data_IF_189299428676
#
_entry.id   IF_189299428676
#
_cell.length_a   1.000
_cell.length_b   1.000
_cell.length_c   1.000
_cell.angle_alpha   90.00
_cell.angle_beta   90.00
_cell.angle_gamma   90.00
#
_symmetry.space_group_name_H-M   'P 1'
#
loop_
_entity.id
_entity.type
_entity.pdbx_description
1 polymer ?
#
# COMPACT_ATOMS: atom_id res chain seq x y z
N UNK A 1 18.14 -74.31 -41.61
CA UNK A 1 17.49 -72.91 -41.31
C UNK A 1 18.16 -72.16 -40.21
N UNK A 2 19.25 -71.32 -39.85
CA UNK A 2 19.83 -70.91 -38.94
C UNK A 2 19.12 -69.00 -38.97
N UNK A 3 18.26 -69.16 -37.89
CA UNK A 3 17.83 -67.41 -37.49
C UNK A 3 18.46 -66.64 -36.52
N UNK A 4 19.34 -65.62 -37.38
CA UNK A 4 20.50 -64.76 -36.72
C UNK A 4 19.37 -63.59 -35.73
N UNK A 5 19.76 -63.32 -34.53
CA UNK A 5 19.46 -62.68 -33.61
C UNK A 5 20.13 -61.29 -33.69
N UNK A 6 19.89 -59.97 -34.41
CA UNK A 6 20.20 -58.81 -34.48
C UNK A 6 19.85 -58.22 -33.01
N UNK A 7 20.61 -58.15 -32.06
CA UNK A 7 20.10 -57.07 -31.20
C UNK A 7 20.54 -55.13 -31.54
N UNK A 8 19.44 -54.53 -31.18
CA UNK A 8 19.80 -53.30 -31.29
C UNK A 8 19.57 -52.91 -30.34
N UNK A 9 20.82 -51.59 -30.60
CA UNK A 9 22.08 -51.24 -29.77
C UNK A 9 20.81 -50.05 -28.91
N UNK A 10 21.22 -49.47 -27.53
CA UNK A 10 21.08 -48.99 -26.42
C UNK A 10 20.91 -47.57 -26.45
N UNK A 11 20.80 -47.37 -27.86
CA UNK A 11 20.54 -45.61 -28.38
C UNK A 11 18.73 -45.32 -27.99
N UNK A 12 18.14 -46.14 -28.11
CA UNK A 12 16.44 -45.91 -28.11
C UNK A 12 16.27 -45.28 -26.34
N UNK A 13 17.15 -46.27 -25.39
CA UNK A 13 16.63 -46.08 -24.37
C UNK A 13 17.46 -44.76 -23.49
N UNK A 14 18.07 -44.12 -24.44
CA UNK A 14 18.02 -42.66 -23.83
C UNK A 14 17.95 -41.46 -24.37
N UNK A 15 17.27 -41.63 -25.30
CA UNK A 15 16.45 -40.42 -26.11
C UNK A 15 14.49 -40.11 -25.02
N UNK A 16 14.82 -41.93 -24.19
CA UNK A 16 13.04 -41.60 -23.31
C UNK A 16 13.72 -41.19 -22.31
N UNK A 17 14.97 -40.91 -21.72
CA UNK A 17 14.97 -40.08 -20.33
C UNK A 17 15.33 -38.88 -20.44
N UNK A 18 15.89 -38.03 -21.98
CA UNK A 18 15.31 -36.53 -22.13
C UNK A 18 14.73 -36.43 -22.17
N UNK A 19 13.31 -37.01 -22.64
CA UNK A 19 11.94 -36.55 -23.12
C UNK A 19 10.90 -36.49 -21.59
N UNK A 20 11.41 -37.17 -20.68
CA UNK A 20 10.79 -36.92 -19.65
C UNK A 20 11.50 -36.27 -18.34
N UNK A 21 12.06 -35.81 -18.59
CA UNK A 21 13.16 -34.43 -17.34
C UNK A 21 12.47 -33.02 -18.52
N UNK A 22 12.22 -33.24 -19.58
CA UNK A 22 12.25 -31.88 -20.37
C UNK A 22 10.24 -31.53 -19.82
N UNK A 23 9.73 -32.85 -19.41
CA UNK A 23 7.99 -32.29 -19.29
C UNK A 23 7.59 -31.89 -17.75
N UNK A 24 8.86 -32.28 -16.59
CA UNK A 24 8.58 -31.53 -16.00
C UNK A 24 9.20 -30.08 -15.29
N UNK A 25 10.25 -29.82 -16.17
CA UNK A 25 10.91 -28.26 -16.10
C UNK A 25 9.55 -27.62 -16.66
N UNK A 26 8.38 -27.95 -17.36
CA UNK A 26 7.13 -26.88 -17.71
C UNK A 26 6.41 -26.58 -16.61
N UNK A 27 6.84 -26.76 -15.36
CA UNK A 27 6.09 -26.04 -14.06
C UNK A 27 5.13 -24.79 -14.67
N UNK A 28 4.22 -25.00 -15.00
CA UNK A 28 3.21 -23.56 -15.78
C UNK A 28 4.13 -22.20 -14.36
N UNK A 29 4.76 -21.44 -15.50
CA UNK A 29 4.73 -20.18 -15.87
C UNK A 29 3.26 -19.49 -15.92
N UNK A 30 2.73 -19.99 -15.07
CA UNK A 30 0.94 -19.09 -15.27
C UNK A 30 2.51 -17.49 -15.31
N UNK A 31 1.71 -17.56 -16.40
CA UNK A 31 1.92 -15.81 -16.76
C UNK A 31 1.39 -15.27 -16.27
N UNK A 32 2.15 -14.18 -14.97
CA UNK A 32 1.40 -13.32 -13.97
C UNK A 32 0.42 -12.34 -15.16
N UNK A 33 -0.56 -12.54 -15.51
CA UNK A 33 -1.71 -11.67 -15.60
C UNK A 33 -1.52 -10.53 -14.77
N UNK A 34 -1.23 -9.32 -14.89
CA UNK A 34 -1.40 -8.35 -14.26
C UNK A 34 -2.76 -8.02 -14.23
N UNK A 35 -3.66 -8.34 -13.53
CA UNK A 35 -4.58 -8.88 -13.10
C UNK A 35 -5.21 -7.10 -12.62
N UNK A 36 -5.95 -6.24 -13.34
CA UNK A 36 -6.11 -5.08 -12.59
C UNK A 36 -6.64 -4.92 -11.45
N UNK A 37 -6.47 -3.93 -10.83
CA UNK A 37 -7.22 -3.15 -9.39
C UNK A 37 -8.17 -3.47 -9.46
N UNK A 38 -8.95 -4.58 -8.67
CA UNK A 38 -10.58 -4.60 -8.46
C UNK A 38 -11.09 -3.32 -7.64
N UNK A 39 -10.50 -2.14 -7.28
CA UNK A 39 -11.21 -1.55 -7.11
C UNK A 39 -10.50 -0.03 -8.33
N UNK A 40 -11.95 0.30 -8.50
CA UNK A 40 -12.12 1.65 -9.63
C UNK A 40 -12.32 2.74 -9.16
N UNK A 41 -11.87 3.85 -10.16
CA UNK A 41 -12.75 5.27 -9.88
C UNK A 41 -14.25 5.63 -9.41
N UNK A 42 -14.65 4.78 -10.13
CA UNK A 42 -16.31 4.96 -9.68
C UNK A 42 -16.73 4.33 -8.84
N UNK A 43 -16.18 3.12 -8.37
CA UNK A 43 -16.38 2.26 -6.56
C UNK A 43 -15.75 2.97 -5.66
N UNK A 44 -15.08 4.51 -6.02
CA UNK A 44 -14.36 4.80 -4.48
C UNK A 44 -14.83 6.17 -4.48
N UNK A 45 -15.00 6.50 -3.07
CA UNK A 45 -15.76 7.77 -2.69
C UNK A 45 -15.01 8.41 -1.71
N UNK A 46 -14.60 9.73 -2.24
CA UNK A 46 -14.44 10.46 -0.91
C UNK A 46 -15.53 11.19 -0.15
N UNK A 47 -15.55 10.68 0.80
CA UNK A 47 -16.73 11.08 2.04
C UNK A 47 -16.14 11.21 3.29
N UNK A 48 -17.08 11.88 4.38
CA UNK A 48 -16.25 11.46 5.75
C UNK A 48 -16.93 10.56 6.37
N UNK A 49 -16.44 10.01 7.38
CA UNK A 49 -17.10 9.04 8.15
C UNK A 49 -16.65 9.28 9.70
N UNK A 50 -17.02 8.25 10.53
CA UNK A 50 -16.36 8.94 12.20
C UNK A 50 -15.13 8.00 12.34
N UNK A 51 -13.89 8.78 12.71
CA UNK A 51 -12.35 8.72 13.22
C UNK A 51 -12.51 8.29 14.75
N UNK A 52 -12.13 7.21 14.97
CA UNK A 52 -12.15 6.65 16.08
C UNK A 52 -10.39 6.05 16.72
N UNK A 53 -10.19 6.76 17.67
CA UNK A 53 -8.70 6.75 17.66
C UNK A 53 -8.42 5.53 18.53
N UNK A 54 -7.59 4.70 18.24
CA UNK A 54 -7.57 3.19 18.77
C UNK A 54 -7.26 3.53 20.60
N UNK A 55 -6.36 4.38 20.83
CA UNK A 55 -6.25 4.53 22.12
C UNK A 55 -5.20 3.67 22.53
N UNK A 56 -5.66 2.44 23.96
CA UNK A 56 -4.40 1.37 23.89
C UNK A 56 -5.40 0.05 23.17
N UNK A 57 -6.39 0.55 22.79
CA UNK A 57 -7.28 -0.82 22.04
C UNK A 57 -6.02 -1.79 20.86
N UNK A 58 -6.39 -2.75 20.59
CA UNK A 58 -5.46 -3.59 20.23
C UNK A 58 -4.34 -3.64 20.14
N UNK A 59 -2.93 -3.91 19.59
CA UNK A 59 -1.90 -4.37 19.59
C UNK A 59 -0.53 -3.02 19.35
N UNK A 60 0.43 -3.01 19.79
CA UNK A 60 1.09 -2.03 19.70
C UNK A 60 2.20 -2.06 18.63
N UNK A 61 2.06 -1.96 17.07
CA UNK A 61 3.46 -2.28 16.12
C UNK A 61 4.56 -1.71 16.43
N UNK A 62 5.39 -2.63 17.05
CA UNK A 62 6.93 -2.23 16.79
C UNK A 62 7.72 -1.97 15.78
N UNK A 63 8.70 -0.84 16.14
CA UNK A 63 9.93 -0.48 14.66
C UNK A 63 10.57 0.01 15.53
N UNK A 64 11.80 0.04 15.08
CA UNK A 64 13.21 0.11 15.63
C UNK A 64 12.95 1.67 16.27
N UNK A 65 12.60 2.57 15.49
CA UNK A 65 12.81 3.72 15.28
C UNK A 65 11.25 4.48 14.40
N UNK A 66 10.99 5.68 15.01
CA UNK A 66 9.45 6.31 13.69
C UNK A 66 10.25 7.11 13.13
N UNK A 67 11.25 6.93 11.66
CA UNK A 67 11.70 7.58 10.84
C UNK A 67 12.52 6.27 9.81
N UNK A 68 11.89 5.92 8.82
CA UNK A 68 12.46 4.77 7.93
C UNK A 68 12.62 3.76 8.09
N UNK A 69 11.72 2.98 8.85
CA UNK A 69 11.75 2.18 9.52
C UNK A 69 10.15 1.04 8.91
N UNK A 70 10.52 -0.41 9.07
CA UNK A 70 9.44 -1.59 8.86
C UNK A 70 8.89 -2.17 10.32
N UNK A 71 7.90 -2.06 10.22
CA UNK A 71 7.58 -3.64 11.53
C UNK A 71 8.00 -4.74 11.41
N UNK A 72 8.23 -5.75 11.90
CA UNK A 72 7.68 -7.40 11.64
C UNK A 72 6.03 -7.62 10.68
N UNK A 73 6.30 -8.84 10.03
CA UNK A 73 4.86 -8.98 9.81
C UNK A 73 3.67 -8.54 11.20
N UNK A 74 2.33 -8.09 10.79
CA UNK A 74 1.03 -8.27 11.61
C UNK A 74 0.03 -9.21 10.97
N UNK A 75 -0.76 -9.08 12.20
CA UNK A 75 -1.99 -10.30 11.48
C UNK A 75 -3.21 -9.41 11.11
N UNK A 76 -3.86 -9.35 10.22
CA UNK A 76 -5.36 -9.10 9.99
C UNK A 76 -6.19 -9.49 10.70
N UNK A 77 -6.15 -10.59 11.52
CA UNK A 77 -7.32 -11.58 11.98
C UNK A 77 -8.05 -12.12 11.48
N UNK A 78 -8.27 -12.04 9.93
CA UNK A 78 -9.09 -12.81 9.27
C UNK A 78 -8.35 -13.07 7.52
N UNK A 79 -8.71 -13.55 6.61
CA UNK A 79 -8.72 -13.18 5.50
C UNK A 79 -9.22 -12.19 4.85
N UNK A 80 -7.86 -11.45 4.80
CA UNK A 80 -8.76 -10.46 3.06
C UNK A 80 -8.07 -10.54 1.88
N UNK A 81 -9.18 -10.40 1.24
CA UNK A 81 -9.12 -10.39 0.09
C UNK A 81 -8.24 -9.15 -0.78
N UNK A 82 -7.05 -9.26 -1.52
CA UNK A 82 -6.97 -7.93 -2.10
C UNK A 82 -6.50 -8.17 -3.24
N UNK A 83 -7.08 -7.47 -4.82
CA UNK A 83 -6.91 -8.38 -5.95
C UNK A 83 -6.83 -9.52 -5.94
N UNK A 84 -8.00 -10.64 -6.03
CA UNK A 84 -7.94 -11.92 -6.01
C UNK A 84 -7.04 -12.98 -4.96
N UNK A 85 -5.90 -12.03 -4.64
CA UNK A 85 -4.73 -12.76 -3.36
C UNK A 85 -5.44 -12.36 -2.03
N UNK A 86 -5.57 -13.23 -1.42
CA UNK A 86 -5.96 -13.56 0.23
C UNK A 86 -4.69 -12.99 1.02
N UNK A 87 -4.91 -12.84 1.70
CA UNK A 87 -3.78 -12.20 2.84
C UNK A 87 -4.20 -12.33 4.07
N UNK A 88 -3.73 -12.53 5.27
CA UNK A 88 -3.80 -13.02 6.27
C UNK A 88 -3.01 -11.69 7.21
N UNK A 89 -2.00 -11.20 6.49
CA UNK A 89 -1.07 -10.17 7.20
C UNK A 89 -0.36 -9.05 6.61
N UNK A 90 -0.05 -8.21 7.23
CA UNK A 90 0.73 -7.13 6.34
C UNK A 90 2.17 -6.93 7.01
N UNK A 91 3.15 -5.58 6.54
CA UNK A 91 4.28 -5.28 7.02
C UNK A 91 3.57 -3.34 7.31
N UNK A 92 3.84 -3.20 8.11
CA UNK A 92 3.46 -1.04 8.39
C UNK A 92 5.07 -1.02 8.00
N UNK A 93 5.08 0.29 7.29
CA UNK A 93 6.32 1.06 6.73
C UNK A 93 6.04 2.24 7.88
N UNK A 94 6.74 3.06 8.36
CA UNK A 94 6.51 4.10 9.12
C UNK A 94 6.41 5.50 8.39
N UNK A 95 6.79 5.30 7.32
CA UNK A 95 6.54 6.74 6.16
C UNK A 95 4.96 6.09 5.70
N UNK A 96 3.85 5.74 6.18
CA UNK A 96 2.73 5.70 6.06
C UNK A 96 2.22 4.72 5.14
N UNK A 97 2.64 3.78 4.61
CA UNK A 97 1.94 2.69 4.07
C UNK A 97 2.12 1.03 4.84
N UNK A 98 1.61 0.58 4.20
CA UNK A 98 1.65 -0.95 4.39
C UNK A 98 1.91 -1.85 3.15
N UNK A 99 2.24 -3.34 3.59
CA UNK A 99 2.61 -3.73 2.03
C UNK A 99 1.24 -4.70 2.58
N UNK A 100 0.79 -5.49 2.01
CA UNK A 100 -0.10 -6.78 2.35
C UNK A 100 0.84 -8.09 2.12
N UNK A 101 0.77 -8.98 2.98
CA UNK A 101 1.86 -10.38 3.31
C UNK A 101 2.85 -9.99 4.35
N UNK A 102 3.49 -11.11 4.98
CA UNK A 102 4.20 -11.11 5.91
C UNK A 102 5.59 -10.59 5.51
N UNK A 103 6.03 -9.96 4.19
CA UNK A 103 7.31 -9.68 4.00
C UNK A 103 7.45 -8.17 3.54
N UNK A 104 8.77 -7.49 4.05
CA UNK A 104 8.63 -5.72 4.33
C UNK A 104 8.67 -5.35 2.25
N UNK A 105 8.44 -4.00 2.45
CA UNK A 105 8.98 -3.35 1.21
C UNK A 105 10.06 -3.68 0.81
N UNK A 106 10.88 -2.86 -0.06
CA UNK A 106 12.03 -3.19 -0.48
C UNK A 106 13.04 -2.57 0.27
N UNK A 107 12.10 -1.04 1.14
CA UNK A 107 13.03 -0.41 1.82
C UNK A 107 12.75 0.31 2.69
N UNK A 108 13.29 0.95 3.28
CA UNK A 108 13.09 1.39 4.90
C UNK A 108 12.03 2.90 4.50
N UNK A 109 13.03 3.63 4.07
CA UNK A 109 13.02 4.89 2.98
C UNK A 109 11.91 4.83 2.14
N UNK A 110 10.80 4.17 2.17
CA UNK A 110 10.15 3.83 1.14
C UNK A 110 9.24 5.19 0.79
N UNK A 111 9.03 5.94 0.06
CA UNK A 111 8.27 7.47 -0.21
C UNK A 111 8.73 7.86 -1.51
N UNK A 112 8.17 8.88 -1.73
CA UNK A 112 8.76 9.83 -3.15
C UNK A 112 9.06 11.22 -2.21
N UNK A 113 9.81 12.02 -2.65
CA UNK A 113 10.27 13.26 -2.12
C UNK A 113 10.02 13.84 -3.56
N UNK A 114 8.87 14.51 -3.85
CA UNK A 114 8.41 15.35 -5.44
C UNK A 114 8.07 16.37 -4.97
N UNK A 115 9.24 17.56 -4.07
CA UNK A 115 9.27 18.65 -3.68
C UNK A 115 10.42 19.44 -4.44
N UNK A 116 11.02 19.07 -5.22
CA UNK A 116 12.19 20.05 -5.68
C UNK A 116 12.44 19.16 -7.09
N UNK A 117 13.41 19.64 -8.13
CA UNK A 117 13.54 19.77 -8.88
C UNK A 117 15.04 18.99 -9.06
N UNK A 118 15.81 18.62 -8.00
CA UNK A 118 16.71 18.00 -7.50
C UNK A 118 16.59 16.45 -7.67
N UNK A 119 17.75 16.24 -8.80
CA UNK A 119 18.02 14.98 -9.59
C UNK A 119 18.64 13.52 -8.60
N UNK A 120 18.08 13.52 -6.90
CA UNK A 120 18.45 12.87 -6.21
C UNK A 120 17.20 12.30 -5.50
N UNK A 121 16.17 11.62 -5.59
CA UNK A 121 15.07 11.38 -4.63
C UNK A 121 15.81 10.55 -3.53
N UNK A 122 15.45 10.94 -1.97
CA UNK A 122 16.16 10.72 -0.64
C UNK A 122 15.24 9.00 -0.18
N UNK A 123 14.42 8.69 -1.28
CA UNK A 123 13.41 7.66 -1.24
C UNK A 123 13.02 7.10 -2.65
N UNK A 124 12.32 5.69 -2.05
CA UNK A 124 12.36 5.03 -2.88
C UNK A 124 10.70 5.35 -3.13
N UNK A 125 9.97 5.51 -4.19
CA UNK A 125 8.77 5.77 -5.08
C UNK A 125 8.05 4.46 -4.90
N UNK A 126 7.04 4.28 -4.03
CA UNK A 126 6.27 3.09 -3.79
C UNK A 126 5.75 3.12 -5.03
N UNK A 127 5.13 3.90 -5.75
CA UNK A 127 4.37 3.72 -7.37
C UNK A 127 5.01 3.36 -8.55
N UNK A 128 6.21 4.54 -9.00
CA UNK A 128 6.73 3.53 -9.97
C UNK A 128 8.29 2.76 -9.67
N UNK A 129 8.23 2.51 -7.94
CA UNK A 129 9.18 1.12 -7.86
C UNK A 129 8.57 -0.60 -8.81
N UNK A 130 9.75 -1.05 -9.14
CA UNK A 130 9.62 -1.69 -10.19
C UNK A 130 9.89 -3.53 -9.17
N UNK A 131 10.66 -3.15 -8.02
CA UNK A 131 10.79 -4.39 -7.08
C UNK A 131 9.65 -5.06 -6.62
N UNK A 132 9.68 -6.60 -6.84
CA UNK A 132 8.71 -7.53 -6.71
C UNK A 132 8.50 -7.46 -5.34
N UNK A 133 9.01 -6.31 -3.94
CA UNK A 133 8.99 -6.40 -2.89
C UNK A 133 8.10 -5.27 -2.69
N UNK A 134 7.62 -4.59 -3.83
CA UNK A 134 6.46 -3.07 -3.84
C UNK A 134 5.33 -3.05 -4.53
N UNK A 135 5.18 -4.28 -4.29
CA UNK A 135 3.95 -4.30 -4.64
C UNK A 135 2.85 -4.90 -3.42
N UNK A 136 0.88 -4.69 -3.87
CA UNK A 136 0.22 -4.79 -2.58
C UNK A 136 0.39 -4.09 -1.81
N UNK A 137 -0.05 -2.75 -2.22
CA UNK A 137 0.41 -1.53 -1.37
C UNK A 137 -0.85 -0.54 -1.05
N UNK A 138 -1.01 -0.19 0.42
CA UNK A 138 -1.51 0.37 0.37
C UNK A 138 -1.31 1.66 1.36
N UNK A 139 -1.29 2.66 0.60
CA UNK A 139 -0.36 3.99 0.94
C UNK A 139 -1.39 5.13 1.46
N UNK A 140 -2.17 5.00 2.84
CA UNK A 140 -3.11 5.90 3.61
C UNK A 140 -2.03 7.47 3.71
N UNK A 141 -1.23 7.21 3.55
CA UNK A 141 -0.86 8.74 3.45
C UNK A 141 1.14 8.52 3.54
N UNK A 142 1.43 8.16 2.52
CA UNK A 142 3.07 7.70 2.19
C UNK A 142 3.64 9.10 2.13
N UNK A 143 4.21 9.48 2.57
CA UNK A 143 5.65 10.64 2.47
C UNK A 143 6.90 9.99 3.46
N UNK A 144 7.54 11.10 3.32
CA UNK A 144 8.71 10.99 4.42
C UNK A 144 8.73 11.19 5.95
N UNK A 145 7.92 10.56 6.43
CA UNK A 145 7.18 10.79 7.83
C UNK A 145 8.24 10.75 9.38
N UNK A 146 8.24 11.39 9.94
CA UNK A 146 8.46 11.39 11.56
C UNK A 146 7.57 11.49 13.01
N UNK A 147 8.09 11.12 13.79
CA UNK A 147 7.50 11.47 15.33
C UNK A 147 6.90 13.05 15.11
N UNK A 148 6.03 13.44 15.50
CA UNK A 148 5.53 15.10 15.81
C UNK A 148 6.44 15.83 16.31
N UNK A 149 6.37 15.30 17.37
CA UNK A 149 7.37 15.97 18.42
C UNK A 149 8.10 14.65 19.53
N UNK A 150 9.05 15.58 19.92
CA UNK A 150 9.60 14.37 21.18
C UNK A 150 8.18 14.27 22.73
N UNK A 151 7.57 14.86 22.47
CA UNK A 151 6.42 15.17 23.90
C UNK A 151 4.96 14.58 22.94
N UNK A 152 4.61 14.44 21.57
CA UNK A 152 4.13 13.15 21.05
C UNK A 152 4.58 12.39 19.89
N UNK A 153 5.20 11.58 21.11
CA UNK A 153 6.00 10.52 19.83
C UNK A 153 4.94 9.64 18.95
N UNK A 154 5.43 9.49 17.94
CA UNK A 154 4.84 8.49 17.00
C UNK A 154 4.90 7.43 17.77
N UNK A 155 3.02 6.48 17.17
CA UNK A 155 2.62 5.60 18.04
C UNK A 155 2.31 4.58 16.25
N UNK A 156 2.15 3.35 16.31
CA UNK A 156 1.77 2.44 15.56
C UNK A 156 0.60 1.17 16.18
N UNK A 157 -0.47 1.40 16.10
CA UNK A 157 -1.57 0.04 16.51
C UNK A 157 -1.79 -0.68 15.57
N UNK A 158 -2.28 -1.64 15.59
CA UNK A 158 -3.42 -2.50 15.02
C UNK A 158 -4.31 -3.56 15.79
N UNK A 159 -5.91 -3.17 15.60
CA UNK A 159 -7.01 -3.80 16.58
C UNK A 159 -7.90 -3.89 15.64
N UNK A 160 -8.36 -5.75 15.81
CA UNK A 160 -9.30 -6.18 14.71
C UNK A 160 -10.54 -6.51 15.83
N UNK A 161 -11.53 -5.57 15.71
CA UNK A 161 -13.08 -5.77 15.93
C UNK A 161 -13.98 -6.27 15.17
N UNK A 162 -15.57 -6.70 16.03
CA UNK A 162 -16.29 -7.46 15.56
C UNK A 162 -16.86 -8.83 16.10
N UNK A 163 -17.37 -9.11 14.85
CA UNK A 163 -17.32 -10.82 14.91
C UNK A 163 -17.48 -11.40 13.89
N UNK A 164 -17.02 -12.68 13.41
CA UNK A 164 -16.95 -12.91 12.09
C UNK A 164 -18.48 -13.36 11.62
N UNK A 165 -18.62 -13.00 10.35
CA UNK A 165 -17.78 -12.55 9.46
C UNK A 165 -18.09 -11.19 9.04
N UNK A 166 -18.57 -10.28 9.74
CA UNK A 166 -18.02 -9.27 10.27
C UNK A 166 -17.31 -8.46 10.77
N UNK A 167 -15.53 -8.77 10.30
CA UNK A 167 -15.20 -8.26 11.34
C UNK A 167 -14.19 -7.28 10.63
N UNK A 168 -13.25 -6.00 11.32
CA UNK A 168 -12.73 -4.54 10.37
C UNK A 168 -11.62 -4.81 11.20
N UNK A 169 -10.70 -4.75 10.29
CA UNK A 169 -9.34 -4.55 11.18
C UNK A 169 -8.81 -3.09 10.65
N UNK A 170 -8.12 -2.19 11.75
CA UNK A 170 -8.06 -1.14 11.51
C UNK A 170 -6.47 -1.34 12.19
N UNK A 171 -5.65 -0.32 11.40
CA UNK A 171 -4.52 -0.01 11.54
C UNK A 171 -4.14 1.58 11.59
N UNK A 172 -3.32 1.92 12.58
CA UNK A 172 -3.47 3.67 12.99
C UNK A 172 -1.79 3.77 13.05
N UNK A 173 -1.44 5.20 12.49
CA UNK A 173 -0.97 5.77 12.61
C UNK A 173 -0.65 7.28 13.29
N UNK A 174 -0.59 7.50 14.53
CA UNK A 174 -0.26 8.08 15.09
C UNK A 174 0.40 9.10 15.55
N UNK A 175 0.41 10.31 15.75
CA UNK A 175 1.19 11.58 16.18
C UNK A 175 2.67 11.60 15.26
N UNK A 176 2.82 11.45 14.38
CA UNK A 176 3.27 11.45 13.02
C UNK A 176 3.59 13.21 12.43
N UNK A 177 4.51 13.15 11.56
CA UNK A 177 4.06 14.53 10.94
C UNK A 177 5.16 15.15 9.43
N UNK A 178 4.74 15.32 8.54
CA UNK A 178 5.45 15.15 7.06
C UNK A 178 7.25 15.60 7.53
N UNK A 179 8.09 14.91 7.45
CA UNK A 179 9.51 14.97 7.61
C UNK A 179 9.57 16.81 6.71
N UNK A 180 10.70 17.77 7.61
CA UNK A 180 11.03 18.52 7.05
C UNK A 180 12.08 18.36 5.83
N UNK A 181 12.48 18.89 4.77
CA UNK A 181 13.44 18.58 3.71
C UNK A 181 14.13 19.84 3.54
N UNK A 182 14.13 19.94 2.21
CA UNK A 182 14.25 21.42 1.41
C UNK A 182 13.14 22.27 1.42
N UNK A 183 11.91 22.02 1.85
CA UNK A 183 10.31 22.19 1.95
C UNK A 183 10.26 22.30 3.80
N UNK A 184 9.64 23.43 4.16
CA UNK A 184 8.90 23.21 5.56
C UNK A 184 7.83 22.55 5.56
N UNK A 185 7.57 21.64 6.85
CA UNK A 185 6.95 20.85 7.15
C UNK A 185 5.24 21.59 7.38
N UNK A 186 4.35 21.25 7.07
CA UNK A 186 2.88 21.72 6.98
C UNK A 186 2.21 20.87 8.01
N UNK A 187 2.59 19.70 8.66
CA UNK A 187 1.26 19.41 9.64
C UNK A 187 2.00 19.64 11.29
N UNK A 188 2.01 19.76 11.99
CA UNK A 188 2.49 19.53 13.56
C UNK A 188 2.09 18.02 13.85
N UNK A 189 0.89 17.97 13.34
CA UNK A 189 0.37 16.64 13.97
C UNK A 189 -0.40 15.84 12.33
N UNK A 190 -0.80 14.21 12.54
CA UNK A 190 -1.46 13.71 11.72
C UNK A 190 -1.41 12.38 12.33
N UNK A 191 -2.72 12.23 12.48
CA UNK A 191 -3.45 10.46 12.62
C UNK A 191 -4.38 10.06 12.19
N UNK A 192 -3.83 9.11 11.46
CA UNK A 192 -4.77 8.39 10.48
C UNK A 192 -4.88 6.90 10.47
N UNK A 193 -5.64 6.29 10.08
CA UNK A 193 -6.41 4.78 9.71
C UNK A 193 -6.38 4.07 8.39
N UNK A 194 -5.66 3.02 8.58
CA UNK A 194 -6.47 1.75 7.10
C UNK A 194 -7.45 1.16 7.90
N UNK A 195 -8.64 1.24 7.21
CA UNK A 195 -9.42 -0.13 7.97
C UNK A 195 -9.91 -0.79 6.80
N UNK A 196 -9.59 -2.75 6.97
CA UNK A 196 -9.99 -3.70 6.15
C UNK A 196 -11.63 -4.13 6.63
N UNK A 197 -11.93 -4.13 5.80
CA UNK A 197 -13.42 -5.44 6.35
C UNK A 197 -13.62 -6.43 5.81
N UNK A 198 -13.78 -7.28 6.11
CA UNK A 198 -13.31 -8.91 6.21
C UNK A 198 -14.31 -9.68 4.97
N UNK A 199 -15.84 -9.14 5.05
CA UNK A 199 -16.71 -9.95 4.12
C UNK A 199 -16.45 -9.27 2.54
N UNK A 200 -16.47 -7.96 3.00
CA UNK A 200 -16.68 -6.74 1.50
C UNK A 200 -15.52 -6.69 1.24
N UNK A 201 -14.12 -6.94 1.43
CA UNK A 201 -12.67 -6.66 1.17
C UNK A 201 -12.97 -4.64 0.95
N UNK A 202 -13.66 -4.17 1.47
CA UNK A 202 -13.30 -2.67 1.44
C UNK A 202 -12.22 -2.55 2.04
N UNK A 203 -11.63 -1.12 1.56
CA UNK A 203 -10.52 -0.54 2.18
C UNK A 203 -11.30 1.19 2.42
N UNK A 204 -10.85 1.51 3.92
CA UNK A 204 -10.88 2.73 4.29
C UNK A 204 -9.72 3.20 4.41
N UNK A 205 -9.07 4.61 4.37
CA UNK A 205 -8.38 5.32 4.84
C UNK A 205 -9.27 6.73 5.48
N UNK A 206 -9.21 6.68 6.36
CA UNK A 206 -9.83 7.53 7.94
C UNK A 206 -8.85 8.86 8.61
N UNK A 207 -8.56 9.86 8.48
CA UNK A 207 -8.07 11.04 8.93
C UNK A 207 -8.46 11.52 10.14
N UNK A 208 -7.65 11.44 10.95
CA UNK A 208 -7.94 12.60 12.38
C UNK A 208 -8.06 13.92 12.03
N UNK A 209 -8.72 14.69 12.89
CA UNK A 209 -8.25 16.32 12.56
C UNK A 209 -6.50 16.48 12.92
N UNK A 210 -6.26 17.10 11.71
CA UNK A 210 -4.58 17.63 12.01
C UNK A 210 -4.45 18.33 12.72
N UNK A 211 -2.98 18.89 13.24
CA UNK A 211 -3.12 20.07 13.95
C UNK A 211 -1.71 20.77 12.45
N UNK A 212 -2.21 22.01 11.90
CA UNK A 212 -0.94 22.99 11.26
C UNK A 212 0.07 23.07 11.81
N UNK A 213 1.19 22.61 11.10
CA UNK A 213 2.61 23.50 11.08
C UNK A 213 2.49 25.00 11.81
N UNK A 214 2.56 25.84 12.73
CA UNK A 214 2.54 27.24 12.82
C UNK A 214 3.54 27.56 12.35
N UNK A 215 5.09 27.40 12.17
CA UNK A 215 6.57 27.44 11.77
C UNK A 215 6.92 26.87 10.26
N UNK A 216 7.54 28.01 9.50
CA UNK A 216 8.03 27.52 8.14
C UNK A 216 6.60 28.17 7.37
N UNK A 217 7.52 28.57 6.16
CA UNK A 217 6.57 28.69 4.87
C UNK A 217 5.33 28.32 4.64
N UNK A 218 4.10 28.66 4.52
CA UNK A 218 3.09 27.71 4.06
C UNK A 218 3.16 27.49 2.50
N UNK A 219 3.85 26.16 2.27
CA UNK A 219 3.81 25.62 0.73
C UNK A 219 3.29 24.64 0.43
N UNK A 220 2.83 24.18 -0.67
CA UNK A 220 2.12 22.89 -1.44
C UNK A 220 3.36 21.62 -1.33
N UNK A 221 2.87 20.62 -0.64
CA UNK A 221 3.30 19.62 -0.42
C UNK A 221 3.06 18.16 -1.22
N UNK A 222 3.09 17.19 -1.81
CA UNK A 222 3.11 15.91 -2.40
C UNK A 222 2.74 14.71 -1.79
N UNK A 223 1.77 13.82 -0.97
CA UNK A 223 1.85 12.62 -0.68
C UNK A 223 1.26 11.65 -1.39
N UNK A 224 1.52 10.65 -1.14
CA UNK A 224 1.05 9.45 -2.34
C UNK A 224 0.10 9.18 -1.16
N UNK A 225 -1.61 8.96 -1.48
CA UNK A 225 -2.59 8.42 -1.05
C UNK A 225 -2.92 7.53 -1.97
N UNK A 226 -3.27 6.23 -1.58
CA UNK A 226 -3.85 5.26 -2.98
C UNK A 226 -3.58 3.35 -2.31
N UNK A 227 -3.86 3.17 -3.78
CA UNK A 227 -3.56 1.64 -3.82
C UNK A 227 -1.97 1.37 -5.03
N UNK A 228 -1.39 -0.15 -4.52
CA UNK A 228 -1.04 -0.48 -5.78
C UNK A 228 -1.23 -1.74 -5.68
N UNK A 229 -1.10 -2.14 -7.32
CA UNK A 229 -1.42 -4.00 -6.85
C UNK A 229 0.58 -4.15 -7.41
N UNK A 230 0.54 -4.68 -8.75
CA UNK A 230 1.19 -5.34 -9.01
C UNK A 230 2.96 -4.13 -9.60
N UNK A 231 2.36 -2.90 -10.25
CA UNK A 231 2.80 -2.03 -11.21
C UNK A 231 2.53 -0.46 -10.35
N UNK A 232 3.21 0.20 -11.30
CA UNK A 232 2.77 1.52 -11.32
C UNK A 232 1.78 2.33 -12.55
N UNK A 233 1.71 0.96 -13.79
CA UNK A 233 0.80 1.11 -14.75
C UNK A 233 -0.60 1.77 -14.60
N UNK A 234 -1.38 2.03 -15.35
CA UNK A 234 -2.70 2.60 -15.45
C UNK A 234 -3.59 1.16 -14.94
N UNK A 235 -4.45 1.03 -14.24
CA UNK A 235 -5.53 -0.07 -13.83
C UNK A 235 -4.60 -0.67 -12.31
N UNK A 236 -3.21 -0.47 -13.55
CA UNK A 236 -2.61 -1.64 -11.35
C UNK A 236 -2.10 -0.18 -10.08
N UNK A 237 -2.70 0.60 -9.96
CA UNK A 237 -2.99 1.63 -9.40
C UNK A 237 -4.01 2.88 -8.73
N UNK A 238 -4.71 3.01 -7.84
CA UNK A 238 -5.61 3.98 -7.63
C UNK A 238 -5.25 5.10 -6.57
N UNK A 239 -4.86 6.24 -7.14
CA UNK A 239 -4.23 7.36 -6.35
C UNK A 239 -5.65 8.63 -6.18
N UNK A 240 -5.36 8.92 -4.77
CA UNK A 240 -5.87 10.32 -4.87
C UNK A 240 -5.09 11.27 -4.69
N UNK A 241 -6.11 12.51 -6.35
CA UNK A 241 -5.27 13.61 -6.31
C UNK A 241 -6.40 14.81 -5.67
N UNK A 242 -5.14 15.93 -5.51
CA UNK A 242 -6.01 16.65 -5.07
C UNK A 242 -5.33 18.07 -6.15
N UNK A 243 -5.97 18.72 -6.66
CA UNK A 243 -5.27 19.64 -7.95
C UNK A 243 -4.61 20.83 -7.47
N UNK A 244 -4.88 21.59 -6.50
CA UNK A 244 -4.37 22.50 -5.63
C UNK A 244 -3.99 22.01 -4.06
N UNK A 245 -3.15 22.78 -4.27
CA UNK A 245 -3.17 22.33 -1.97
C UNK A 245 -4.02 23.47 -1.36
N UNK A 246 -4.40 24.46 -2.09
CA UNK A 246 -5.54 25.42 -1.76
C UNK A 246 -6.75 25.42 -2.03
N UNK A 247 -7.62 23.95 -2.02
CA UNK A 247 -8.18 23.55 -1.94
C UNK A 247 -8.51 22.75 -0.31
N UNK A 248 -9.98 22.02 -0.34
CA UNK A 248 -10.09 21.30 0.61
C UNK A 248 -9.83 20.17 0.14
N UNK A 249 -9.64 19.15 0.80
CA UNK A 249 -9.56 17.48 1.25
C UNK A 249 -10.87 16.82 0.36
N UNK A 250 -11.99 17.48 0.76
CA UNK A 250 -13.43 17.11 -0.21
C UNK A 250 -13.26 17.56 -1.29
N UNK A 251 -12.44 17.93 -2.08
CA UNK A 251 -12.39 18.24 -3.14
C UNK A 251 -11.54 17.04 -3.57
N UNK A 252 -10.48 16.30 -3.54
CA UNK A 252 -9.72 14.99 -3.98
C UNK A 252 -11.20 14.16 -4.97
N UNK A 253 -9.76 13.66 -5.72
CA UNK A 253 -10.43 12.96 -6.88
C UNK A 253 -9.49 11.25 -7.33
N UNK A 254 -10.41 10.54 -7.08
CA UNK A 254 -9.60 9.25 -7.52
C UNK A 254 -8.89 9.30 -8.80
N UNK A 255 -7.77 8.47 -9.27
CA UNK A 255 -7.29 8.61 -10.65
C UNK A 255 -6.19 7.37 -10.81
N UNK A 256 -6.46 6.87 -12.10
CA UNK A 256 -5.20 5.53 -11.74
C UNK A 256 -4.03 6.16 -13.18
N UNK A 257 -2.84 5.22 -12.74
CA UNK A 257 -1.47 5.23 -13.25
C UNK A 257 -0.36 6.15 -12.05
N UNK A 258 0.64 6.63 -12.63
CA UNK A 258 1.77 6.72 -11.57
C UNK A 258 2.14 8.52 -11.25
N UNK A 259 1.15 9.63 -11.83
CA UNK A 259 1.95 10.62 -12.18
C UNK A 259 1.00 11.38 -11.01
N UNK A 260 0.16 11.29 -10.61
CA UNK A 260 -0.56 11.97 -9.76
C UNK A 260 -0.88 12.01 -8.46
N UNK A 261 -0.66 12.76 -7.22
CA UNK A 261 -0.53 13.06 -5.74
C UNK A 261 -1.35 13.61 -5.18
N UNK A 262 -1.57 13.02 -4.02
CA UNK A 262 -2.89 14.26 -3.23
C UNK A 262 -1.55 15.80 -2.62
N UNK A 263 -1.64 16.89 -3.31
CA UNK A 263 -1.20 18.14 -3.20
C UNK A 263 -1.54 18.86 -1.69
N UNK A 264 -0.85 18.52 -0.65
CA UNK A 264 -1.68 19.62 0.79
C UNK A 264 -0.73 20.61 1.12
N UNK A 265 -1.31 21.27 2.30
CA UNK A 265 -0.39 22.01 3.28
C UNK A 265 -1.01 22.57 4.35
N UNK A 266 -0.54 23.28 4.82
CA UNK A 266 -1.36 23.43 6.43
C UNK A 266 -2.02 24.27 6.62
N UNK A 267 -2.72 25.37 5.43
CA UNK A 267 -3.83 26.02 5.86
C UNK A 267 -5.08 25.14 4.81
N UNK A 268 -5.10 23.77 4.44
CA UNK A 268 -5.96 23.33 3.69
C UNK A 268 -5.70 21.54 4.68
N UNK A 269 -6.06 21.55 5.79
CA UNK A 269 -5.82 20.30 6.73
C UNK A 269 -7.13 19.40 6.08
N UNK A 270 -6.68 17.68 6.24
CA UNK A 270 -8.24 17.13 5.67
C UNK A 270 -9.49 17.43 7.33
N UNK A 271 -10.51 17.74 6.58
CA UNK A 271 -11.82 17.31 7.82
C UNK A 271 -11.86 16.19 8.74
N UNK A 272 -12.08 16.79 9.80
CA UNK A 272 -12.09 15.60 10.36
C UNK A 272 -13.15 14.29 10.31
N UNK A 273 -12.28 13.15 10.03
CA UNK A 273 -13.30 12.15 9.98
C UNK A 273 -12.86 11.62 8.04
N UNK A 274 -12.31 12.63 7.20
CA UNK A 274 -11.91 12.63 5.98
C UNK A 274 -12.05 11.15 5.44
N UNK A 275 -12.44 10.76 4.62
CA UNK A 275 -12.64 9.39 4.26
C UNK A 275 -12.37 9.05 2.77
N UNK A 276 -11.05 8.40 2.25
CA UNK A 276 -11.04 8.33 1.01
C UNK A 276 -11.45 6.52 1.25
N UNK A 277 -12.78 5.69 0.37
CA UNK A 277 -13.45 4.65 0.63
C UNK A 277 -12.76 4.04 -1.17
N UNK A 278 -13.14 2.87 -0.85
CA UNK A 278 -12.18 2.08 -1.80
C UNK A 278 -13.12 0.90 -1.81
N UNK A 279 -14.60 0.65 -3.00
CA UNK A 279 -15.46 -0.48 -2.68
C UNK A 279 -14.46 -1.72 -3.60
N UNK A 280 -14.83 -2.42 -3.69
CA UNK A 280 -14.32 -3.58 -4.80
C UNK A 280 -15.27 -3.19 -5.99
N UNK A 281 -15.06 -3.21 -7.27
CA UNK A 281 -15.76 -2.43 -8.12
C UNK A 281 -16.47 -4.09 -8.57
N UNK A 282 -17.59 -4.11 -9.36
CA UNK A 282 -17.92 -5.13 -10.11
C UNK A 282 -16.35 -6.27 -11.19
N UNK A 283 -16.48 -7.22 -10.45
CA UNK A 283 -15.76 -8.15 -11.73
C UNK A 283 -15.72 -7.17 -13.06
N UNK A 284 -14.93 -6.81 -13.78
CA UNK A 284 -14.70 -6.89 -15.15
C UNK A 284 -14.63 -8.04 -15.46
N UNK A 285 -16.11 -8.81 -15.60
CA UNK A 285 -16.42 -9.81 -16.65
C UNK A 285 -16.33 -9.19 -17.94
N UNK A 286 -15.04 -8.79 -18.59
CA UNK A 286 -15.30 -8.64 -19.55
C UNK A 286 -14.92 -9.50 -20.74
N UNK A 287 -15.64 -10.16 -21.42
CA UNK A 287 -16.03 -10.99 -22.53
C UNK A 287 -14.29 -11.33 -23.10
#
# INVERSE_FOLDING_TARGET
MKKSYTRTSGLANRLRQLGLTALLAGAAAFGAHAQGLYYTTLSSQNTTSTFADLGTAGSAIATANTDDDNSAAQNIGFSFTYNGTAFTQFVLNTNGLIRMGAAAPSAANMFLQNETATTNPVGVDPISSTSPADVDLLLPFNFDLESSSATATAEYRVATTGTAPNRVCTIQWKNVHDKAATSTSQFASLTFQVKLYETSNQIEFVYGAATAATTGTVIGRYATIGLKSASGAVGQTLLVSKGSSATAWSTATFVSGTGTRLFFRSTFLPDAGRTFRYTVGPANDAA
#
